data_IF_418881927524
#
_entry.id   IF_418881927524
#
_cell.length_a   1.000
_cell.length_b   1.000
_cell.length_c   1.000
_cell.angle_alpha   90.00
_cell.angle_beta   90.00
_cell.angle_gamma   90.00
#
_symmetry.space_group_name_H-M   'P 1'
#
loop_
_entity.id
_entity.type
_entity.pdbx_description
1 polymer ?
#
# COMPACT_ATOMS: atom_id res chain seq x y z
N UNK A 1 4.97 12.05 -14.20
CA UNK A 1 3.91 11.19 -13.83
C UNK A 1 3.19 11.04 -15.81
N UNK A 2 3.21 9.92 -16.17
CA UNK A 2 2.40 9.72 -18.05
C UNK A 2 1.32 9.52 -17.72
N UNK A 3 0.16 9.67 -17.77
CA UNK A 3 -0.79 9.54 -18.31
C UNK A 3 -1.66 9.40 -19.64
N UNK A 4 -1.80 8.28 -19.88
CA UNK A 4 -2.79 8.07 -21.34
C UNK A 4 -3.99 8.04 -20.97
N UNK A 5 -4.51 8.73 -22.01
CA UNK A 5 -6.00 9.09 -21.94
C UNK A 5 -6.65 8.14 -23.45
N UNK A 6 -6.92 7.57 -23.45
CA UNK A 6 -7.84 6.42 -24.28
C UNK A 6 -9.40 6.95 -24.63
N UNK A 7 -9.94 8.08 -25.75
CA UNK A 7 -10.84 9.02 -25.40
C UNK A 7 -11.72 7.91 -26.71
N UNK A 8 -11.26 6.66 -27.27
CA UNK A 8 -12.17 6.28 -28.03
C UNK A 8 -12.62 4.77 -27.36
N UNK A 9 -13.44 4.04 -27.87
CA UNK A 9 -13.45 2.43 -27.39
C UNK A 9 -12.59 1.80 -27.91
N UNK A 10 -11.85 0.47 -27.60
CA UNK A 10 -11.05 -0.28 -27.95
C UNK A 10 -11.01 -0.64 -29.47
N UNK A 11 -10.32 -0.92 -30.51
CA UNK A 11 -10.04 -0.63 -31.79
C UNK A 11 -10.27 -2.42 -32.01
N UNK A 12 -9.97 -3.53 -31.10
CA UNK A 12 -10.42 -4.85 -30.95
C UNK A 12 -11.40 -4.82 -30.22
N UNK A 13 -12.65 -5.95 -29.67
CA UNK A 13 -13.52 -6.53 -29.25
C UNK A 13 -12.71 -7.27 -28.09
N UNK A 14 -11.69 -7.95 -28.42
CA UNK A 14 -10.91 -8.96 -27.99
C UNK A 14 -10.11 -8.61 -27.15
N UNK A 15 -9.25 -7.72 -27.76
CA UNK A 15 -8.09 -7.87 -26.93
C UNK A 15 -7.55 -6.17 -28.09
N UNK A 16 -7.22 -5.60 -26.89
CA UNK A 16 -6.31 -4.26 -27.44
C UNK A 16 -5.17 -4.16 -26.79
N UNK A 17 -4.01 -3.64 -27.71
CA UNK A 17 -2.49 -3.61 -27.05
C UNK A 17 -2.53 -1.87 -26.94
N UNK A 18 -1.72 -1.10 -26.07
CA UNK A 18 -1.05 0.00 -26.15
C UNK A 18 0.19 -0.21 -26.24
N UNK A 19 0.91 0.33 -27.56
CA UNK A 19 2.69 0.12 -27.47
C UNK A 19 3.06 1.85 -27.22
N UNK A 20 4.30 1.63 -26.24
CA UNK A 20 4.87 2.89 -25.96
C UNK A 20 6.38 2.85 -26.07
N UNK A 21 6.32 3.37 -27.51
CA UNK A 21 8.12 3.61 -27.65
C UNK A 21 8.53 4.60 -26.57
N UNK A 22 9.47 4.88 -25.89
CA UNK A 22 10.28 5.52 -25.38
C UNK A 22 11.29 5.84 -25.50
N UNK A 23 12.00 7.47 -25.83
CA UNK A 23 13.42 7.70 -26.07
C UNK A 23 14.66 7.56 -25.03
N UNK A 24 15.44 6.32 -24.70
CA UNK A 24 16.14 5.84 -23.96
C UNK A 24 15.36 5.25 -22.56
N UNK A 25 16.50 5.04 -21.48
CA UNK A 25 15.85 4.37 -20.28
C UNK A 25 14.57 5.13 -19.55
N UNK A 26 13.52 4.37 -19.26
CA UNK A 26 12.72 4.82 -18.17
C UNK A 26 12.92 5.26 -17.43
N UNK A 27 13.18 7.02 -17.07
CA UNK A 27 13.13 7.46 -15.38
C UNK A 27 11.61 7.00 -14.85
N UNK A 28 11.34 6.15 -14.03
CA UNK A 28 10.64 5.38 -13.20
C UNK A 28 10.84 6.59 -11.81
N UNK A 29 9.96 7.24 -11.53
CA UNK A 29 9.79 8.06 -10.05
C UNK A 29 9.25 6.56 -9.39
N UNK A 30 9.69 6.52 -8.16
CA UNK A 30 9.30 4.85 -7.28
C UNK A 30 8.25 5.97 -6.55
N UNK A 31 7.95 7.32 -6.38
CA UNK A 31 6.51 7.99 -5.43
C UNK A 31 5.20 7.11 -5.63
N UNK A 32 4.51 6.76 -4.88
CA UNK A 32 3.25 6.42 -5.78
C UNK A 32 2.31 7.90 -5.74
N UNK A 33 2.06 7.88 -6.46
CA UNK A 33 0.74 8.87 -6.60
C UNK A 33 -0.56 8.43 -6.06
N UNK A 34 -0.87 8.89 -5.17
CA UNK A 34 -2.62 8.73 -4.18
C UNK A 34 -3.64 9.30 -5.09
N UNK A 35 -4.68 8.87 -5.49
CA UNK A 35 -5.48 8.84 -6.76
C UNK A 35 -6.37 10.04 -5.67
N UNK A 36 -7.02 11.12 -6.22
CA UNK A 36 -7.82 11.77 -5.74
C UNK A 36 -9.20 11.33 -5.79
N UNK A 37 -9.23 10.25 -6.61
CA UNK A 37 -11.07 10.06 -6.94
C UNK A 37 -11.76 8.64 -6.81
N UNK A 38 -10.41 7.92 -6.68
CA UNK A 38 -10.66 6.29 -6.09
C UNK A 38 -9.65 5.78 -5.58
N UNK A 39 -10.21 4.70 -4.90
CA UNK A 39 -9.08 3.91 -4.01
C UNK A 39 -7.74 3.53 -4.40
N UNK A 40 -6.48 3.99 -4.05
CA UNK A 40 -4.81 3.80 -4.36
C UNK A 40 -4.69 3.01 -3.24
N UNK A 41 -4.38 1.71 -3.60
CA UNK A 41 -3.36 0.29 -3.08
C UNK A 41 -2.22 0.30 -3.32
N UNK A 42 -1.46 0.38 -2.34
CA UNK A 42 0.29 0.45 -2.20
C UNK A 42 0.38 -1.42 -1.29
N UNK A 43 1.23 -2.31 -2.33
CA UNK A 43 1.75 -3.01 -1.99
C UNK A 43 2.73 -2.87 -0.83
N UNK A 44 2.89 -4.02 0.16
CA UNK A 44 3.97 -4.02 0.71
C UNK A 44 5.84 -3.98 0.21
N UNK A 45 5.49 -4.91 -0.80
CA UNK A 45 6.86 -4.84 -1.75
C UNK A 45 7.50 -3.27 -1.68
N UNK A 46 6.69 -2.40 -2.07
CA UNK A 46 7.53 -0.92 -2.83
C UNK A 46 7.58 -0.24 -1.11
N UNK A 47 7.39 -0.91 -0.32
CA UNK A 47 7.71 -0.38 0.87
C UNK A 47 9.22 -0.22 1.62
N UNK A 48 9.96 0.11 1.96
CA UNK A 48 11.42 0.20 2.72
C UNK A 48 11.01 -0.11 3.94
N UNK A 49 11.72 -1.47 4.34
CA UNK A 49 11.32 -1.91 5.20
C UNK A 49 12.46 -1.77 6.39
N UNK A 50 12.46 -1.47 7.74
CA UNK A 50 13.13 -1.48 8.81
C UNK A 50 13.10 -2.10 10.38
N UNK A 51 13.83 -2.75 10.69
CA UNK A 51 12.98 -3.36 12.01
C UNK A 51 12.20 -4.26 12.02
N UNK A 52 11.40 -5.00 10.25
CA UNK A 52 10.76 -6.15 9.92
C UNK A 52 12.09 -6.87 8.82
N UNK A 53 10.95 -7.81 8.56
CA UNK A 53 11.34 -8.51 7.03
C UNK A 53 10.48 -8.83 6.08
N UNK A 54 10.85 -8.51 4.91
CA UNK A 54 10.43 -8.50 3.13
C UNK A 54 10.32 -9.87 3.26
N UNK A 55 9.47 -10.78 3.20
CA UNK A 55 9.14 -11.80 3.15
C UNK A 55 8.11 -12.18 1.88
N UNK A 56 8.86 -12.77 0.75
CA UNK A 56 7.97 -13.77 -0.35
C UNK A 56 7.33 -14.46 -0.31
N UNK A 57 5.75 -14.83 -0.16
CA UNK A 57 5.38 -15.74 -0.53
C UNK A 57 5.00 -16.31 -1.85
N UNK A 58 5.33 -17.48 -2.34
CA UNK A 58 5.09 -17.99 -3.99
C UNK A 58 4.16 -19.52 -3.40
N UNK A 59 2.63 -19.45 -4.36
CA UNK A 59 1.83 -20.29 -4.32
C UNK A 59 1.43 -20.58 -5.88
N UNK A 60 1.26 -21.73 -5.73
CA UNK A 60 0.68 -21.93 -7.30
C UNK A 60 -0.98 -22.25 -7.19
N UNK A 61 -1.45 -21.38 -7.81
CA UNK A 61 -3.17 -21.68 -8.32
C UNK A 61 -3.54 -22.60 -9.18
N UNK A 62 -4.70 -22.72 -9.32
CA UNK A 62 -5.28 -23.84 -10.74
C UNK A 62 -4.34 -23.28 -11.75
N UNK A 63 -4.79 -24.43 -13.08
CA UNK A 63 -3.98 -24.34 -14.28
C UNK A 63 -2.26 -23.79 -14.39
N UNK A 64 -1.73 -24.11 -13.21
CA UNK A 64 -0.41 -23.78 -13.23
C UNK A 64 0.16 -22.16 -12.98
N UNK A 65 -0.53 -21.34 -12.99
CA UNK A 65 -0.34 -20.06 -12.56
C UNK A 65 0.17 -20.07 -11.45
N UNK A 66 1.18 -19.22 -10.96
CA UNK A 66 2.65 -19.12 -9.79
C UNK A 66 1.68 -17.16 -9.60
N UNK A 67 1.37 -17.44 -8.32
CA UNK A 67 0.99 -16.29 -7.31
C UNK A 67 2.15 -15.57 -6.65
N UNK A 68 2.28 -14.91 -6.65
CA UNK A 68 3.45 -14.56 -5.36
C UNK A 68 2.94 -13.35 -4.87
N UNK A 69 3.26 -13.15 -3.64
CA UNK A 69 2.92 -12.21 -2.58
C UNK A 69 3.98 -12.04 -1.75
N UNK A 70 4.73 -10.58 -1.52
CA UNK A 70 5.77 -9.58 -0.56
C UNK A 70 4.85 -9.16 0.87
N UNK A 71 5.06 -9.89 1.73
CA UNK A 71 4.76 -9.29 3.07
C UNK A 71 5.93 -9.07 4.02
N UNK A 72 5.17 -8.06 4.70
CA UNK A 72 6.66 -7.16 5.94
C UNK A 72 6.06 -8.22 6.99
N UNK A 73 6.69 -8.99 7.69
CA UNK A 73 6.50 -9.71 8.90
C UNK A 73 8.15 -9.79 9.88
N UNK A 74 7.91 -9.98 10.67
CA UNK A 74 8.72 -10.49 12.05
C UNK A 74 8.92 -9.12 12.76
N UNK A 75 7.63 -8.17 12.85
CA UNK A 75 7.79 -6.94 13.38
C UNK A 75 8.80 -6.73 14.66
N UNK A 76 9.70 -6.35 15.08
CA UNK A 76 10.90 -6.24 16.33
C UNK A 76 9.79 -4.91 16.74
N UNK A 77 10.30 -4.18 18.25
CA UNK A 77 10.06 -3.19 18.48
C UNK A 77 10.62 -1.84 17.67
N UNK A 78 10.18 -1.00 17.16
CA UNK A 78 10.01 0.24 16.48
C UNK A 78 10.38 -0.04 14.90
N UNK A 79 9.80 -1.21 14.32
CA UNK A 79 9.91 -1.40 13.27
C UNK A 79 9.01 -1.33 12.33
N UNK A 80 9.00 -0.88 10.85
CA UNK A 80 8.28 -0.04 9.93
C UNK A 80 8.06 -0.45 8.86
N UNK A 81 7.03 -0.20 8.13
CA UNK A 81 7.12 -0.27 6.33
C UNK A 81 6.61 1.45 6.09
N UNK A 82 7.63 1.64 5.21
CA UNK A 82 7.50 2.79 4.65
C UNK A 82 7.39 2.98 3.31
N UNK A 83 6.04 4.13 3.02
CA UNK A 83 6.48 4.38 1.49
C UNK A 83 6.35 5.58 1.19
N UNK A 84 7.11 6.20 0.16
CA UNK A 84 7.19 7.66 -0.58
C UNK A 84 5.53 7.37 -1.29
N UNK A 85 4.71 8.18 -0.74
CA UNK A 85 3.50 8.39 -1.71
C UNK A 85 3.35 10.21 -2.34
N UNK A 86 2.66 10.40 -3.30
CA UNK A 86 2.56 11.59 -3.98
C UNK A 86 0.89 12.20 -3.89
N UNK A 87 0.69 13.24 -2.67
CA UNK A 87 -1.05 13.44 -3.05
C UNK A 87 -1.27 14.68 -3.65
N UNK A 88 -1.79 14.52 -4.73
CA UNK A 88 -2.26 15.34 -5.79
C UNK A 88 -3.28 16.14 -5.37
N UNK A 89 -4.38 16.33 -4.55
CA UNK A 89 -5.31 17.05 -3.59
C UNK A 89 -4.70 16.83 -2.28
N UNK A 90 -4.92 17.74 -1.28
CA UNK A 90 -4.84 17.80 -0.28
C UNK A 90 -6.46 17.49 0.46
N UNK A 91 -6.49 16.96 1.73
CA UNK A 91 -7.81 16.67 2.49
C UNK A 91 -7.63 15.44 3.19
N UNK A 92 -8.26 14.90 3.94
CA UNK A 92 -9.00 13.60 4.63
C UNK A 92 -8.78 12.34 3.70
N UNK A 93 -7.86 11.31 4.06
CA UNK A 93 -8.20 10.19 3.28
C UNK A 93 -7.89 8.82 4.69
N UNK A 94 -9.16 8.35 4.29
CA UNK A 94 -9.24 6.88 4.80
C UNK A 94 -8.42 6.05 4.84
N UNK A 95 -7.28 5.36 6.03
CA UNK A 95 -6.20 4.49 5.50
C UNK A 95 -7.37 3.40 6.28
N UNK A 96 -6.44 2.07 5.34
CA UNK A 96 -6.60 0.62 5.90
C UNK A 96 -5.16 0.07 5.71
N UNK A 97 -5.44 -1.22 6.18
CA UNK A 97 -3.92 -2.11 6.22
C UNK A 97 -4.70 -3.22 5.90
N UNK A 98 -3.85 -4.13 4.27
CA UNK A 98 -4.24 -5.50 4.33
C UNK A 98 -3.00 -6.34 5.29
N UNK A 99 -3.74 -7.07 6.15
CA UNK A 99 -2.68 -8.03 7.24
C UNK A 99 -3.53 -9.17 7.06
N UNK A 100 -2.53 -9.73 8.17
CA UNK A 100 -2.94 -10.99 8.60
C UNK A 100 -2.26 -11.01 10.68
N UNK A 101 -3.14 -11.90 11.14
CA UNK A 101 -2.19 -11.86 12.26
C UNK A 101 -3.04 -12.56 13.40
N UNK A 102 -2.60 -13.02 14.54
CA UNK A 102 -3.43 -13.50 15.79
C UNK A 102 -3.74 -12.61 17.00
N UNK A 103 -4.76 -13.00 17.43
CA UNK A 103 -5.55 -12.13 18.28
C UNK A 103 -5.85 -10.61 17.92
N UNK A 104 -5.30 -9.88 18.92
CA UNK A 104 -5.28 -8.52 19.22
C UNK A 104 -4.04 -7.91 18.92
N UNK A 105 -3.88 -7.12 17.72
CA UNK A 105 -2.72 -6.27 17.36
C UNK A 105 -3.34 -4.66 17.20
N UNK A 106 -2.03 -4.08 17.74
CA UNK A 106 -2.41 -2.57 17.31
C UNK A 106 -1.62 -2.14 16.74
N UNK A 107 -2.06 -1.53 15.21
CA UNK A 107 -1.44 -0.77 14.03
C UNK A 107 -1.12 0.57 14.35
N UNK A 108 -0.15 1.07 13.95
CA UNK A 108 -0.08 2.88 13.58
C UNK A 108 0.28 3.17 12.42
N UNK A 109 -0.28 4.05 11.68
CA UNK A 109 -0.26 4.73 10.65
C UNK A 109 0.41 6.12 10.83
N UNK A 110 1.70 6.73 10.28
CA UNK A 110 1.89 8.01 10.61
C UNK A 110 2.70 8.78 9.41
N UNK A 111 2.14 10.04 9.27
CA UNK A 111 3.02 10.89 8.65
C UNK A 111 4.40 11.12 9.02
N UNK A 112 5.81 11.17 8.23
CA UNK A 112 6.77 11.42 8.86
C UNK A 112 6.96 13.14 8.93
N UNK A 113 7.29 13.26 10.28
CA UNK A 113 7.14 14.59 10.88
C UNK A 113 5.42 15.30 10.50
N UNK A 114 4.46 14.60 10.75
CA UNK A 114 2.93 14.80 11.21
C UNK A 114 2.63 13.92 11.39
N UNK A 115 1.11 13.74 11.33
CA UNK A 115 -0.18 13.02 12.17
C UNK A 115 0.14 12.11 12.14
N UNK A 116 -0.06 11.04 12.90
CA UNK A 116 0.09 9.84 13.40
C UNK A 116 -1.80 9.33 13.83
N UNK A 117 -1.98 7.80 13.04
CA UNK A 117 -2.93 7.18 13.88
C UNK A 117 -3.05 5.88 14.30
N UNK A 118 -3.68 5.61 15.35
CA UNK A 118 -3.27 4.17 15.38
C UNK A 118 -4.79 3.42 15.77
N UNK A 119 -4.90 2.35 15.62
CA UNK A 119 -6.28 1.08 15.94
C UNK A 119 -5.84 0.15 16.22
N UNK A 120 -6.34 -0.46 16.97
CA UNK A 120 -6.41 -1.99 17.87
C UNK A 120 -8.24 -2.58 17.12
N UNK A 121 -7.17 -3.92 16.75
CA UNK A 121 -8.12 -5.20 16.30
C UNK A 121 -7.77 -6.25 16.35
N UNK A 122 -8.98 -7.20 16.02
CA UNK A 122 -9.06 -8.87 16.81
C UNK A 122 -8.33 -9.21 14.74
N UNK A 123 -7.35 -9.29 14.65
CA UNK A 123 -6.88 -9.96 13.33
C UNK A 123 -7.40 -11.11 12.99
N UNK A 124 -7.62 -11.15 11.82
CA UNK A 124 -7.76 -12.90 11.40
C UNK A 124 -6.67 -13.79 11.05
N UNK A 125 -6.75 -14.77 10.26
CA UNK A 125 -5.41 -15.68 9.94
C UNK A 125 -5.50 -15.84 8.32
N UNK A 126 -6.29 -14.57 7.67
CA UNK A 126 -6.63 -14.51 6.68
C UNK A 126 -6.54 -12.68 6.40
N UNK A 127 -5.90 -12.54 4.91
CA UNK A 127 -5.52 -11.01 4.31
C UNK A 127 -7.18 -10.58 4.57
N UNK A 128 -7.04 -9.32 5.49
CA UNK A 128 -8.19 -8.18 5.08
C UNK A 128 -7.85 -7.21 5.04
N UNK A 129 -8.42 -5.99 4.87
CA UNK A 129 -8.46 -4.55 4.81
C UNK A 129 -8.91 -4.16 6.36
N UNK A 130 -8.34 -4.00 6.88
CA UNK A 130 -8.48 -2.61 8.47
C UNK A 130 -8.31 -1.65 8.35
N UNK A 131 -9.37 -1.05 8.57
CA UNK A 131 -9.74 0.45 8.98
C UNK A 131 -8.63 1.29 10.04
N UNK A 132 -8.09 1.92 10.05
CA UNK A 132 -6.65 2.31 10.81
C UNK A 132 -7.52 3.63 10.80
N UNK A 133 -7.55 4.52 10.58
CA UNK A 133 -7.81 5.93 10.76
C UNK A 133 -8.39 7.14 9.32
N UNK A 134 -8.38 7.90 9.80
CA UNK A 134 -7.70 8.86 8.73
C UNK A 134 -7.05 10.04 8.85
N UNK A 135 -6.49 10.15 7.88
CA UNK A 135 -5.19 11.26 7.78
C UNK A 135 -5.26 12.54 6.78
N UNK A 136 -5.18 13.49 7.43
CA UNK A 136 -5.18 14.94 6.51
C UNK A 136 -3.89 14.91 6.25
N UNK A 137 -3.55 15.32 4.91
CA UNK A 137 -2.76 16.00 4.12
C UNK A 137 -2.73 17.13 3.92
N UNK A 138 -2.15 18.54 4.24
CA UNK A 138 -2.45 19.66 4.25
C UNK A 138 -2.21 20.23 2.97
N UNK A 139 -1.33 19.61 2.16
CA UNK A 139 -0.86 20.57 0.95
C UNK A 139 -0.17 19.21 -0.22
N UNK A 140 -1.21 19.66 -1.02
CA UNK A 140 -0.07 18.31 -2.39
C UNK A 140 1.07 18.41 -2.21
N UNK A 141 1.81 17.03 -2.58
CA UNK A 141 3.43 16.73 -2.52
C UNK A 141 3.80 15.69 -1.86
N UNK A 142 5.00 15.55 -2.04
CA UNK A 142 5.22 14.18 -1.65
C UNK A 142 5.60 14.06 0.04
N UNK A 143 5.11 12.88 0.64
CA UNK A 143 5.29 12.37 1.84
C UNK A 143 5.42 11.04 2.26
N UNK A 144 6.15 10.57 3.33
CA UNK A 144 6.76 9.59 3.47
C UNK A 144 5.66 9.29 4.52
N UNK A 145 4.99 7.83 4.97
CA UNK A 145 4.12 7.12 5.79
C UNK A 145 4.39 5.57 5.68
N UNK A 146 4.33 5.60 7.14
CA UNK A 146 4.55 4.64 7.95
C UNK A 146 3.66 4.11 8.57
N UNK A 147 3.91 2.51 8.34
CA UNK A 147 2.95 1.57 9.16
C UNK A 147 4.00 1.11 10.28
N UNK A 148 3.53 0.61 10.89
CA UNK A 148 4.26 0.48 12.58
C UNK A 148 3.24 -1.30 13.23
N UNK A 149 3.29 -2.26 13.16
CA UNK A 149 2.92 -3.28 13.99
C UNK A 149 3.16 -2.91 15.78
N UNK A 150 2.78 -2.17 16.62
CA UNK A 150 3.33 -1.90 17.87
C UNK A 150 2.93 -2.71 19.21
N UNK A 151 1.61 -3.34 19.13
CA UNK A 151 1.54 -4.39 20.43
C UNK A 151 0.61 -5.15 19.98
N UNK A 152 0.49 -5.99 20.90
CA UNK A 152 0.02 -7.63 20.44
C UNK A 152 0.75 -8.75 20.64
N UNK A 153 0.60 -9.91 19.62
CA UNK A 153 1.26 -10.98 18.80
C UNK A 153 2.36 -10.40 17.60
N UNK A 154 3.21 -9.44 17.60
CA UNK A 154 3.62 -9.18 16.53
C UNK A 154 4.44 -10.01 15.39
N UNK A 155 4.63 -10.36 16.20
CA UNK A 155 5.27 -11.38 15.46
C UNK A 155 4.68 -12.61 14.66
N UNK A 156 3.19 -12.39 14.57
CA UNK A 156 2.44 -13.30 13.97
C UNK A 156 1.51 -12.53 12.54
N UNK A 157 1.98 -11.43 12.75
CA UNK A 157 1.19 -10.02 12.01
C UNK A 157 2.36 -10.27 10.13
N UNK A 158 1.11 -10.42 9.32
CA UNK A 158 2.13 -10.09 7.67
C UNK A 158 1.52 -9.28 7.66
N UNK A 159 1.95 -7.61 7.23
CA UNK A 159 1.48 -6.96 5.93
C UNK A 159 1.60 -7.15 4.52
N UNK A 160 0.29 -7.12 3.70
CA UNK A 160 0.59 -6.91 2.41
C UNK A 160 0.60 -5.89 1.81
N UNK A 161 -0.26 -4.74 2.19
CA UNK A 161 -0.46 -3.82 1.87
C UNK A 161 -1.13 -2.09 2.84
N UNK A 162 -0.69 -0.98 2.11
CA UNK A 162 -1.62 0.15 3.01
C UNK A 162 -2.70 0.90 1.43
N UNK A 163 -3.60 0.99 1.67
CA UNK A 163 -4.97 2.01 0.87
C UNK A 163 -5.30 3.11 1.63
N UNK A 164 -5.46 3.84 0.76
CA UNK A 164 -5.56 5.25 0.94
C UNK A 164 -7.30 5.71 0.36
N UNK A 165 -8.03 5.95 0.59
CA UNK A 165 -9.54 6.26 0.22
C UNK A 165 -9.71 7.81 0.09
N UNK A 166 -10.24 8.67 -0.76
CA UNK A 166 -10.10 9.97 -0.82
C UNK A 166 -11.82 9.35 -0.06
N UNK A 167 -11.98 10.84 1.31
CA UNK A 167 -13.18 11.66 1.23
C UNK A 167 -13.56 12.64 0.71
N UNK A 168 -14.46 12.34 0.38
CA UNK A 168 -15.57 13.03 -0.85
C UNK A 168 -16.50 13.77 0.21
#
# INVERSE_FOLDING_TARGET
MVRLFITRGAPDKLVSVIEVELEGEPDVDPCFAIDPVVDTEILAEFSEVSGAKLKRNRWMEKFGEWKHVNQVVNWQPGGAATWEVDVLVPGDYKVALNYTGKGRLVWKVAIEGGEAIQNQQNASSVFHDYRIGWINFPKPGRYKVGASCIEGDTQSAALKGIKFTPLR
#
